data_IF_621034395979
#
_entry.id   IF_621034395979
#
_cell.length_a   1.000
_cell.length_b   1.000
_cell.length_c   1.000
_cell.angle_alpha   90.00
_cell.angle_beta   90.00
_cell.angle_gamma   90.00
#
_symmetry.space_group_name_H-M   'P 1'
#
loop_
_entity.id
_entity.type
_entity.pdbx_description
1 polymer ?
#
# COMPACT_ATOMS: atom_id res chain seq x y z
N UNK A 1 0.47 -5.98 33.57
CA UNK A 1 1.25 -4.52 32.79
C UNK A 1 1.71 -4.98 31.83
N UNK A 2 1.45 -3.86 30.79
CA UNK A 2 2.58 -3.91 29.49
C UNK A 2 4.01 -3.74 29.47
N UNK A 3 5.04 -4.55 28.49
CA UNK A 3 6.34 -4.38 28.84
C UNK A 3 6.59 -3.75 27.13
N UNK A 4 7.18 -3.00 27.51
CA UNK A 4 7.24 -1.73 26.55
C UNK A 4 8.30 -2.68 25.39
N UNK A 5 9.07 -3.44 25.71
CA UNK A 5 9.81 -3.83 24.78
C UNK A 5 9.18 -4.83 23.79
N UNK A 6 8.31 -5.79 24.42
CA UNK A 6 7.64 -6.95 23.93
C UNK A 6 6.67 -5.98 22.90
N UNK A 7 5.86 -5.17 23.06
CA UNK A 7 5.19 -4.25 22.70
C UNK A 7 6.40 -3.89 21.48
N UNK A 8 7.35 -3.25 21.66
CA UNK A 8 8.25 -3.06 20.59
C UNK A 8 8.41 -3.95 19.32
N UNK A 9 9.17 -4.99 20.39
CA UNK A 9 9.27 -6.63 19.25
C UNK A 9 8.42 -7.00 18.21
N UNK A 10 7.06 -6.50 18.79
CA UNK A 10 5.91 -7.13 18.14
C UNK A 10 5.84 -6.04 16.92
N UNK A 11 5.93 -4.82 16.84
CA UNK A 11 5.75 -3.60 16.38
C UNK A 11 6.87 -4.21 15.22
N UNK A 12 7.91 -4.46 15.80
CA UNK A 12 9.08 -4.77 14.47
C UNK A 12 9.10 -5.47 13.55
N UNK A 13 8.45 -6.82 14.17
CA UNK A 13 7.52 -8.13 13.40
C UNK A 13 6.59 -7.36 12.12
N UNK A 14 5.36 -6.30 12.78
CA UNK A 14 4.99 -6.09 11.86
C UNK A 14 5.76 -5.03 10.99
N UNK A 15 6.34 -4.28 11.38
CA UNK A 15 7.25 -3.06 10.60
C UNK A 15 8.14 -4.33 9.12
N UNK A 16 8.90 -5.27 9.80
CA UNK A 16 9.38 -6.36 8.54
C UNK A 16 8.58 -6.72 7.35
N UNK A 17 6.84 -7.17 8.05
CA UNK A 17 6.38 -7.56 7.06
C UNK A 17 5.35 -6.83 6.02
N UNK A 18 5.61 -5.36 6.95
CA UNK A 18 5.23 -4.13 5.85
C UNK A 18 6.15 -3.89 4.85
N UNK A 19 7.56 -4.02 5.29
CA UNK A 19 8.71 -4.27 4.37
C UNK A 19 8.23 -5.14 3.27
N UNK A 20 8.07 -5.96 3.71
CA UNK A 20 8.18 -7.65 2.22
C UNK A 20 6.72 -7.84 1.83
N UNK A 21 5.46 -6.77 2.27
CA UNK A 21 4.39 -6.85 1.35
C UNK A 21 4.70 -5.68 0.36
N UNK A 22 5.30 -4.94 1.01
CA UNK A 22 5.92 -3.17 0.04
C UNK A 22 6.64 -3.87 -1.20
N UNK A 23 7.97 -4.56 -1.01
CA UNK A 23 8.33 -4.67 -2.13
C UNK A 23 7.66 -5.82 -3.00
N UNK A 24 7.35 -6.69 -2.81
CA UNK A 24 6.59 -7.80 -3.24
C UNK A 24 4.89 -6.73 -4.37
N UNK A 25 4.64 -5.79 -3.52
CA UNK A 25 3.57 -4.96 -4.18
C UNK A 25 4.36 -4.09 -5.16
N UNK A 26 5.14 -3.26 -5.06
CA UNK A 26 5.95 -2.58 -6.22
C UNK A 26 6.91 -3.59 -6.97
N UNK A 27 7.03 -4.63 -7.00
CA UNK A 27 7.64 -5.63 -7.93
C UNK A 27 6.59 -6.07 -8.69
N UNK A 28 5.12 -6.09 -8.53
CA UNK A 28 3.82 -6.65 -9.20
C UNK A 28 3.36 -5.26 -10.07
N UNK A 29 3.48 -4.10 -9.48
CA UNK A 29 3.56 -2.94 -10.28
C UNK A 29 4.40 -2.49 -11.37
N UNK A 30 5.61 -2.97 -11.12
CA UNK A 30 7.04 -2.82 -12.64
C UNK A 30 6.21 -3.80 -13.61
N UNK A 31 5.83 -5.01 -13.06
CA UNK A 31 5.24 -5.86 -14.06
C UNK A 31 3.63 -4.97 -14.77
N UNK A 32 2.56 -4.41 -14.17
CA UNK A 32 1.81 -4.09 -14.58
C UNK A 32 2.75 -2.77 -15.63
N UNK A 33 3.06 -2.03 -14.96
CA UNK A 33 4.04 -1.29 -15.93
C UNK A 33 4.64 -1.38 -17.05
N UNK A 34 5.10 -2.69 -17.31
CA UNK A 34 5.87 -3.67 -18.45
C UNK A 34 4.54 -3.90 -19.50
N UNK A 35 3.66 -4.79 -19.18
CA UNK A 35 2.44 -4.69 -19.50
C UNK A 35 1.73 -3.62 -20.31
N UNK A 36 1.67 -2.62 -19.62
CA UNK A 36 1.33 -1.25 -20.20
C UNK A 36 1.75 -1.06 -21.46
N UNK A 37 3.20 -0.91 -20.89
CA UNK A 37 4.22 -0.34 -22.18
C UNK A 37 4.03 -1.43 -23.53
N UNK A 38 4.02 -2.62 -23.46
CA UNK A 38 4.13 -3.51 -24.26
C UNK A 38 2.46 -3.36 -24.78
N UNK A 39 1.20 -2.98 -24.59
CA UNK A 39 -0.43 -2.84 -24.85
C UNK A 39 -0.48 -1.78 -25.75
N UNK A 40 0.41 -0.60 -25.26
CA UNK A 40 0.20 0.92 -25.66
C UNK A 40 -0.78 1.68 -24.59
N UNK A 41 -0.99 0.68 -23.35
CA UNK A 41 -1.66 1.66 -22.65
C UNK A 41 -0.99 2.76 -21.80
N UNK A 42 -2.14 3.40 -21.07
CA UNK A 42 -1.30 4.51 -19.85
C UNK A 42 -0.74 4.03 -18.88
N UNK A 43 0.42 4.08 -18.03
CA UNK A 43 0.60 3.68 -17.05
C UNK A 43 0.08 4.26 -15.84
N UNK A 44 -0.33 5.70 -16.01
CA UNK A 44 -1.13 6.14 -14.79
C UNK A 44 -2.87 6.45 -15.12
N UNK A 45 -3.57 5.57 -13.90
CA UNK A 45 -5.09 5.21 -14.15
C UNK A 45 -5.80 5.76 -13.64
N UNK A 46 -5.92 7.81 -12.92
CA UNK A 46 -6.42 8.33 -11.75
C UNK A 46 -7.50 7.41 -11.17
N UNK A 47 -8.66 7.40 -12.41
CA UNK A 47 -10.02 6.24 -12.11
C UNK A 47 -9.24 5.15 -10.99
N UNK A 48 -8.45 4.63 -11.61
CA UNK A 48 -8.28 2.84 -11.10
C UNK A 48 -8.01 3.38 -9.61
N UNK A 49 -6.98 4.19 -9.34
CA UNK A 49 -6.17 4.72 -8.41
C UNK A 49 -7.34 5.37 -7.16
N UNK A 50 -7.95 6.01 -7.48
CA UNK A 50 -9.30 6.62 -6.98
C UNK A 50 -10.43 5.12 -6.33
N UNK A 51 -10.41 4.42 -7.27
CA UNK A 51 -11.32 3.22 -7.01
C UNK A 51 -10.79 2.84 -6.08
N UNK A 52 -9.15 2.23 -6.17
CA UNK A 52 -8.35 1.82 -5.25
C UNK A 52 -8.18 2.16 -3.81
N UNK A 53 -8.22 3.84 -3.76
CA UNK A 53 -8.21 4.07 -2.50
C UNK A 53 -9.84 4.02 -1.62
N UNK A 54 -10.51 3.82 -2.26
CA UNK A 54 -12.11 3.67 -1.89
C UNK A 54 -12.16 2.30 -1.40
N UNK A 55 -11.52 1.57 -2.29
CA UNK A 55 -11.76 0.06 -1.84
C UNK A 55 -10.88 -0.18 -0.45
N UNK A 56 -9.85 0.00 -0.23
CA UNK A 56 -8.49 -0.22 1.00
C UNK A 56 -9.60 0.70 2.34
N UNK A 57 -9.78 2.01 2.07
CA UNK A 57 -11.45 2.13 3.48
C UNK A 57 -12.18 1.55 3.58
N UNK A 58 -12.54 0.50 2.90
CA UNK A 58 -13.02 -0.19 2.85
C UNK A 58 -13.00 -1.12 4.35
N UNK A 59 -11.62 -2.18 4.00
CA UNK A 59 -10.80 -3.17 4.57
C UNK A 59 -10.81 -2.46 5.82
N UNK A 60 -10.76 -1.42 6.43
CA UNK A 60 -10.64 -0.63 7.67
C UNK A 60 -11.41 -1.18 9.07
N UNK A 61 -11.07 -1.54 9.71
CA UNK A 61 -12.09 -2.27 10.64
C UNK A 61 -11.70 -1.10 11.59
N UNK A 62 -11.42 -0.05 11.76
CA UNK A 62 -11.32 0.47 13.41
C UNK A 62 -10.92 2.22 12.79
N UNK A 63 -12.93 2.80 12.54
CA UNK A 63 -12.64 4.07 12.14
C UNK A 63 -11.56 4.83 12.29
N UNK A 64 -11.01 4.71 13.40
CA UNK A 64 -10.01 6.21 13.44
C UNK A 64 -8.58 6.29 12.51
N UNK A 65 -8.46 4.69 12.09
CA UNK A 65 -7.49 4.15 10.52
C UNK A 65 -7.79 5.36 9.31
N UNK A 66 -9.11 5.20 9.20
CA UNK A 66 -9.25 5.47 7.64
C UNK A 66 -8.52 6.53 6.85
N UNK A 67 -8.57 7.73 7.53
CA UNK A 67 -7.47 8.59 7.30
C UNK A 67 -6.40 8.63 6.82
N UNK A 68 -5.20 7.42 7.99
CA UNK A 68 -4.17 7.14 7.79
C UNK A 68 -4.02 6.26 7.03
N UNK A 69 -5.11 5.32 6.54
CA UNK A 69 -5.00 4.46 5.35
C UNK A 69 -5.01 4.90 4.10
N UNK A 70 -5.91 5.61 4.20
CA UNK A 70 -5.84 6.76 2.96
C UNK A 70 -4.61 7.36 2.57
N UNK A 71 -4.41 8.13 3.70
CA UNK A 71 -2.85 8.74 2.93
C UNK A 71 -1.63 7.84 2.93
N UNK A 72 -1.66 6.66 3.34
CA UNK A 72 -0.50 5.70 3.47
C UNK A 72 -0.69 5.23 1.87
N UNK A 73 -2.00 4.86 1.28
CA UNK A 73 -2.06 4.26 -0.08
C UNK A 73 -2.04 5.43 -0.88
N UNK A 74 -2.17 6.51 -0.52
CA UNK A 74 -1.88 7.36 -1.59
C UNK A 74 -0.34 7.53 -1.84
N UNK A 75 0.43 7.42 -0.89
CA UNK A 75 1.86 8.21 -0.67
C UNK A 75 2.16 6.28 -1.78
N UNK A 76 1.65 5.34 -1.27
CA UNK A 76 2.43 3.87 -1.62
C UNK A 76 1.89 3.27 -3.70
N UNK A 77 0.77 4.25 -4.02
CA UNK A 77 0.55 4.38 -5.00
C UNK A 77 1.57 6.08 -6.11
N UNK A 78 1.51 6.64 -5.28
CA UNK A 78 2.92 7.72 -6.07
C UNK A 78 3.94 7.08 -5.77
N UNK A 79 4.15 6.27 -5.20
CA UNK A 79 5.97 5.84 -5.05
C UNK A 79 5.81 5.04 -6.19
N UNK A 80 4.95 3.73 -5.95
CA UNK A 80 4.69 2.97 -7.30
C UNK A 80 5.01 3.57 -9.10
N UNK A 81 4.20 4.65 -9.32
CA UNK A 81 4.21 5.61 -10.44
C UNK A 81 5.50 5.77 -11.24
N UNK A 82 6.63 6.14 -10.04
CA UNK A 82 7.91 6.27 -10.12
C UNK A 82 8.70 5.21 -11.24
#
# INVERSE_FOLDING_TARGET
MLDLNEIRNNIDKIDSQLVELFEERMKLTTEVAEYKIETGKKVLDPAREKAKLESVKKLVKNPDNVHAIDDLFAQIMANSRK
#
